data_IF_282617421338
#
_entry.id   IF_282617421338
#
_cell.length_a   1.000
_cell.length_b   1.000
_cell.length_c   1.000
_cell.angle_alpha   90.00
_cell.angle_beta   90.00
_cell.angle_gamma   90.00
#
_symmetry.space_group_name_H-M   'P 1'
#
loop_
_entity.id
_entity.type
_entity.pdbx_description
1 polymer ?
#
# COMPACT_ATOMS: atom_id res chain seq x y z
N UNK A 1 7.36 7.89 -21.95
CA UNK A 1 6.30 7.42 -20.62
C UNK A 1 5.78 8.31 -19.97
N UNK A 2 6.01 9.18 -19.95
CA UNK A 2 5.53 10.51 -18.96
C UNK A 2 4.25 10.86 -19.67
N UNK A 3 4.21 10.93 -20.95
CA UNK A 3 3.19 11.74 -22.00
C UNK A 3 1.98 10.62 -21.69
N UNK A 4 2.67 9.37 -21.97
CA UNK A 4 0.99 8.24 -22.13
C UNK A 4 0.86 7.98 -20.45
N UNK A 5 1.84 8.57 -19.45
CA UNK A 5 0.75 8.51 -17.99
C UNK A 5 0.03 9.82 -17.91
N UNK A 6 0.55 10.95 -18.09
CA UNK A 6 -0.12 12.26 -18.35
C UNK A 6 -1.48 11.84 -19.28
N UNK A 7 -1.99 11.22 -20.45
CA UNK A 7 -2.86 10.89 -21.03
C UNK A 7 -3.85 10.16 -20.49
N UNK A 8 -3.29 8.92 -19.78
CA UNK A 8 -3.78 8.32 -18.32
C UNK A 8 -4.74 9.26 -17.35
N UNK A 9 -4.11 10.12 -17.07
CA UNK A 9 -4.86 11.06 -16.01
C UNK A 9 -5.45 12.31 -16.72
N UNK A 10 -5.39 12.79 -17.80
CA UNK A 10 -6.62 13.41 -18.69
C UNK A 10 -7.56 13.01 -18.83
N UNK A 11 -7.24 11.43 -19.10
CA UNK A 11 -8.85 10.89 -20.31
C UNK A 11 -9.27 9.42 -19.27
N UNK A 12 -8.97 9.96 -17.77
CA UNK A 12 -9.28 8.93 -17.30
C UNK A 12 -10.44 8.54 -17.00
N UNK A 13 -11.21 8.97 -17.27
CA UNK A 13 -12.49 8.57 -17.04
C UNK A 13 -13.49 8.45 -18.46
N UNK A 14 -12.70 8.38 -19.48
CA UNK A 14 -13.07 7.88 -20.72
C UNK A 14 -12.66 6.66 -21.04
N UNK A 15 -13.26 5.79 -22.61
CA UNK A 15 -12.53 4.32 -22.77
C UNK A 15 -11.13 4.67 -23.53
N UNK A 16 -10.15 4.36 -22.74
CA UNK A 16 -8.87 5.11 -22.96
C UNK A 16 -8.46 3.45 -23.68
N UNK A 17 -7.89 3.18 -24.79
CA UNK A 17 -7.00 1.86 -25.17
C UNK A 17 -5.68 1.71 -24.99
N UNK A 18 -5.02 1.04 -25.47
CA UNK A 18 -3.78 0.80 -25.37
C UNK A 18 -3.06 1.10 -26.18
N UNK A 19 -3.58 1.32 -27.40
CA UNK A 19 -3.20 1.90 -28.69
C UNK A 19 -3.28 3.37 -28.50
N UNK A 20 -4.47 4.36 -27.90
CA UNK A 20 -4.07 5.31 -27.87
C UNK A 20 -3.13 5.74 -27.03
N UNK A 21 -2.80 5.07 -25.81
CA UNK A 21 -1.68 5.41 -24.98
C UNK A 21 -0.12 5.07 -25.54
N UNK A 22 -0.33 4.04 -26.28
CA UNK A 22 1.06 3.83 -27.61
C UNK A 22 1.02 5.19 -27.81
N UNK A 23 0.17 5.89 -28.82
CA UNK A 23 0.33 7.11 -29.67
C UNK A 23 0.52 7.87 -28.97
N UNK A 24 0.17 8.37 -27.62
CA UNK A 24 0.66 9.64 -27.00
C UNK A 24 1.81 9.35 -26.77
N UNK A 25 2.85 8.19 -26.30
CA UNK A 25 3.72 7.80 -26.11
C UNK A 25 4.57 7.83 -27.35
N UNK A 26 3.86 7.48 -28.90
CA UNK A 26 4.67 7.80 -30.16
C UNK A 26 5.24 6.55 -29.93
N UNK A 27 4.93 4.97 -29.57
CA UNK A 27 5.21 4.25 -30.18
C UNK A 27 4.19 3.11 -30.56
N UNK A 28 4.54 2.44 -31.83
CA UNK A 28 4.08 0.97 -31.61
C UNK A 28 3.21 0.44 -30.26
N UNK A 29 1.95 -0.40 -30.15
CA UNK A 29 1.23 -0.96 -29.45
C UNK A 29 2.21 -1.58 -28.55
N UNK A 30 2.66 -2.94 -29.27
CA UNK A 30 3.94 -4.20 -28.84
C UNK A 30 4.98 -3.41 -28.02
N UNK A 31 5.44 -2.42 -29.09
CA UNK A 31 6.60 -1.65 -28.32
C UNK A 31 6.49 -0.80 -27.01
N UNK A 32 5.23 -0.41 -26.89
CA UNK A 32 4.51 0.71 -25.88
C UNK A 32 4.58 -0.42 -24.60
N UNK A 33 3.47 -1.48 -25.03
CA UNK A 33 3.71 -2.41 -23.61
C UNK A 33 4.90 -2.89 -22.93
N UNK A 34 5.80 -3.63 -23.83
CA UNK A 34 7.19 -3.96 -23.60
C UNK A 34 7.76 -2.75 -22.74
N UNK A 35 7.88 -1.73 -23.86
CA UNK A 35 8.47 -0.63 -22.72
C UNK A 35 7.96 -0.21 -21.11
N UNK A 36 7.02 0.03 -21.33
CA UNK A 36 6.01 0.90 -20.40
C UNK A 36 5.62 -0.56 -18.87
N UNK A 37 6.18 -1.77 -19.29
CA UNK A 37 5.89 -2.30 -18.52
C UNK A 37 7.37 -3.09 -17.96
N UNK A 38 8.74 -2.58 -18.34
CA UNK A 38 9.92 -2.60 -18.02
C UNK A 38 10.30 -1.48 -16.99
N UNK A 39 9.49 -0.35 -17.30
CA UNK A 39 9.55 0.79 -16.91
C UNK A 39 8.79 1.24 -15.63
N UNK A 40 7.02 0.58 -15.41
CA UNK A 40 6.89 1.15 -14.49
C UNK A 40 6.40 -0.89 -13.91
N UNK A 41 6.67 -1.44 -14.11
CA UNK A 41 6.93 -2.94 -13.93
C UNK A 41 5.12 -3.72 -13.81
N UNK A 42 4.53 -3.13 -14.45
CA UNK A 42 2.87 -3.65 -14.57
C UNK A 42 2.33 -3.35 -16.04
N UNK A 43 1.30 -3.64 -16.78
CA UNK A 43 0.88 -3.76 -17.58
C UNK A 43 0.28 -2.03 -17.92
N UNK A 44 0.11 -1.45 -18.92
CA UNK A 44 -0.51 -0.67 -19.53
C UNK A 44 -1.87 -0.62 -18.84
N UNK A 45 -2.73 -1.64 -19.41
CA UNK A 45 -4.40 -1.80 -18.68
C UNK A 45 -4.08 -1.49 -16.98
N UNK A 46 -3.59 -2.40 -16.42
CA UNK A 46 -3.08 -2.33 -15.00
C UNK A 46 -2.92 -0.82 -14.42
N UNK A 47 -2.36 -0.39 -15.04
CA UNK A 47 -1.56 0.73 -14.65
C UNK A 47 -2.80 1.88 -14.60
N UNK A 48 -3.54 2.19 -15.63
CA UNK A 48 -4.93 2.73 -15.83
C UNK A 48 -5.75 2.36 -14.72
N UNK A 49 -5.88 0.80 -14.30
CA UNK A 49 -7.53 0.57 -13.78
C UNK A 49 -6.32 1.07 -12.23
N UNK A 50 -5.36 0.91 -11.97
CA UNK A 50 -5.06 1.91 -10.90
C UNK A 50 -5.11 3.12 -10.38
N UNK A 51 -5.04 3.86 -11.55
CA UNK A 51 -5.02 5.47 -11.35
C UNK A 51 -6.61 5.53 -10.92
N UNK A 52 -7.34 4.86 -12.40
CA UNK A 52 -8.88 4.77 -11.72
C UNK A 52 -9.22 4.69 -10.38
N UNK A 53 -9.04 3.80 -9.58
CA UNK A 53 -9.00 3.51 -7.80
C UNK A 53 -8.86 4.33 -7.22
N UNK A 54 -7.34 5.43 -7.40
CA UNK A 54 -6.63 5.88 -6.57
C UNK A 54 -7.89 6.87 -6.92
N UNK A 55 -8.47 7.79 -7.76
CA UNK A 55 -9.13 8.47 -8.02
C UNK A 55 -10.33 8.44 -7.84
N UNK A 56 -10.72 7.19 -7.50
CA UNK A 56 -12.20 6.86 -6.59
C UNK A 56 -12.15 6.99 -5.23
N UNK A 57 -11.09 6.31 -4.76
CA UNK A 57 -10.45 6.80 -3.29
C UNK A 57 -10.46 8.11 -2.66
N UNK A 58 -10.01 9.03 -3.92
CA UNK A 58 -10.25 10.40 -3.52
C UNK A 58 -11.77 10.95 -3.54
N UNK A 59 -12.53 10.64 -4.31
CA UNK A 59 -13.86 10.71 -4.72
C UNK A 59 -14.66 10.44 -3.46
N UNK A 60 -14.20 9.41 -2.89
CA UNK A 60 -15.17 8.92 -2.12
C UNK A 60 -15.25 9.43 -0.74
N UNK A 61 -13.69 9.92 -0.40
CA UNK A 61 -13.39 10.96 0.77
C UNK A 61 -14.35 12.25 0.23
N UNK A 62 -13.41 12.93 -0.53
CA UNK A 62 -13.81 14.45 -0.86
C UNK A 62 -15.09 14.92 -1.46
N UNK A 63 -15.98 13.99 -1.77
CA UNK A 63 -17.33 14.35 -2.25
C UNK A 63 -18.34 13.79 -1.91
N UNK A 64 -19.49 13.99 -2.07
CA UNK A 64 -20.97 13.82 -1.45
C UNK A 64 -21.31 12.51 -3.01
N UNK A 65 -20.95 12.34 -3.72
CA UNK A 65 -21.20 11.96 -5.57
C UNK A 65 -21.45 10.40 -4.52
N UNK A 66 -22.43 9.78 -5.63
CA UNK A 66 -22.89 8.33 -5.57
C UNK A 66 -22.00 7.49 -5.98
N UNK A 67 -21.94 6.66 -5.55
CA UNK A 67 -20.74 5.15 -5.86
C UNK A 67 -20.85 4.99 -7.48
N UNK A 68 -22.36 5.07 -7.11
CA UNK A 68 -22.77 5.00 -9.24
C UNK A 68 -22.03 6.08 -9.93
N UNK A 69 -22.16 7.46 -9.47
CA UNK A 69 -22.16 8.51 -10.13
C UNK A 69 -20.08 8.46 -10.60
N UNK A 70 -19.58 8.02 -9.38
CA UNK A 70 -18.05 7.95 -9.30
C UNK A 70 -17.44 7.16 -9.92
N UNK A 71 -18.28 5.80 -9.87
CA UNK A 71 -17.75 4.54 -11.07
C UNK A 71 -17.77 5.12 -12.36
N UNK A 72 -18.87 5.97 -12.83
CA UNK A 72 -19.00 6.15 -14.29
C UNK A 72 -17.72 7.31 -14.26
N UNK A 73 -17.56 8.18 -13.47
CA UNK A 73 -16.45 9.37 -13.20
C UNK A 73 -15.31 9.21 -13.80
N UNK A 74 -15.35 7.99 -13.25
CA UNK A 74 -13.68 7.34 -13.51
C UNK A 74 -13.50 6.17 -14.19
N UNK A 75 -14.31 5.95 -15.20
CA UNK A 75 -14.36 5.40 -16.66
C UNK A 75 -14.93 3.42 -16.45
N UNK A 76 -15.50 3.21 -15.61
CA UNK A 76 -16.18 2.00 -15.49
C UNK A 76 -17.51 2.03 -16.20
N UNK A 77 -18.04 1.27 -16.17
CA UNK A 77 -19.27 1.11 -17.64
C UNK A 77 -20.83 0.23 -16.41
N UNK A 78 -20.06 -0.08 -15.55
CA UNK A 78 -20.83 -1.19 -14.34
C UNK A 78 -20.54 -0.63 -13.24
N UNK A 79 -21.22 0.05 -12.05
CA UNK A 79 -20.66 -0.26 -10.72
C UNK A 79 -20.64 -1.33 -9.94
N UNK A 80 -21.48 -2.86 -10.47
CA UNK A 80 -20.66 -4.19 -9.96
C UNK A 80 -18.92 -4.08 -10.44
N UNK A 81 -18.97 -4.37 -11.24
CA UNK A 81 -18.13 -3.99 -11.95
C UNK A 81 -16.82 -3.21 -10.98
N UNK A 82 -17.34 -2.10 -10.85
CA UNK A 82 -16.31 -1.47 -10.01
C UNK A 82 -16.11 -1.24 -8.51
N UNK A 83 -17.08 -1.42 -7.88
CA UNK A 83 -17.69 -2.15 -6.92
C UNK A 83 -16.47 -3.62 -6.23
N UNK A 84 -16.37 -4.46 -7.42
CA UNK A 84 -16.43 -5.69 -7.13
C UNK A 84 -14.41 -5.55 -7.40
N UNK A 85 -14.23 -4.47 -8.18
CA UNK A 85 -12.66 -4.19 -8.76
C UNK A 85 -12.39 -3.67 -7.02
N UNK A 86 -12.64 -2.32 -7.02
CA UNK A 86 -12.38 -1.29 -5.78
C UNK A 86 -12.14 -1.95 -4.59
N UNK A 87 -13.49 -3.21 -4.34
CA UNK A 87 -12.97 -4.00 -3.01
C UNK A 87 -11.88 -4.68 -2.76
N UNK A 88 -11.71 -5.65 -4.14
CA UNK A 88 -10.88 -6.40 -4.18
C UNK A 88 -9.44 -5.87 -4.08
N UNK A 89 -9.03 -4.29 -4.78
CA UNK A 89 -7.47 -3.89 -4.88
C UNK A 89 -7.65 -3.18 -3.35
N UNK A 90 -8.59 -2.64 -3.08
CA UNK A 90 -8.56 -1.51 -1.42
C UNK A 90 -8.87 -2.15 -0.34
N UNK A 91 -9.15 -3.95 -0.67
CA UNK A 91 -9.26 -4.59 0.95
C UNK A 91 -10.67 -4.33 1.55
N UNK A 92 -11.55 -3.29 1.29
CA UNK A 92 -13.07 -2.68 1.51
C UNK A 92 -14.08 -2.34 0.60
N UNK A 93 -15.42 -2.88 0.47
CA UNK A 93 -15.56 -1.78 -0.21
C UNK A 93 -16.20 -0.07 -0.61
N UNK A 94 -16.65 0.29 -1.22
CA UNK A 94 -16.75 1.80 -1.59
C UNK A 94 -17.23 2.72 -0.39
N UNK A 95 -18.49 1.89 -0.27
CA UNK A 95 -19.22 2.83 0.87
C UNK A 95 -18.56 2.71 2.62
N UNK A 96 -18.22 1.53 2.57
CA UNK A 96 -17.45 1.25 3.91
C UNK A 96 -15.89 2.43 3.98
N UNK A 97 -15.14 2.44 2.58
CA UNK A 97 -14.28 3.12 2.51
C UNK A 97 -14.51 4.46 2.75
N UNK A 98 -15.75 4.97 2.26
CA UNK A 98 -16.14 6.57 2.43
C UNK A 98 -16.66 6.81 4.35
N UNK A 99 -17.18 5.62 4.51
CA UNK A 99 -17.85 6.07 6.20
C UNK A 99 -16.36 5.71 6.95
N UNK A 100 -15.18 5.07 6.95
CA UNK A 100 -14.08 5.37 7.56
C UNK A 100 -12.98 6.43 6.99
N UNK A 101 -13.92 7.58 6.02
CA UNK A 101 -12.90 8.43 5.25
C UNK A 101 -11.74 7.99 4.98
N UNK A 102 -11.12 6.77 4.29
CA UNK A 102 -10.40 6.15 3.52
C UNK A 102 -9.47 5.30 4.50
N UNK A 103 -9.53 5.50 6.24
CA UNK A 103 -8.71 4.91 7.06
C UNK A 103 -9.33 3.09 6.88
N UNK A 104 -8.27 2.13 6.93
CA UNK A 104 -8.59 0.71 7.70
C UNK A 104 -8.05 1.20 9.17
N UNK A 105 -9.22 0.64 9.84
CA UNK A 105 -9.15 0.57 11.68
C UNK A 105 -7.79 -0.31 11.59
N UNK A 106 -7.77 -1.69 10.92
CA UNK A 106 -6.73 -2.68 11.04
C UNK A 106 -6.36 -3.09 9.70
N UNK A 107 -5.17 -3.65 9.46
CA UNK A 107 -4.56 -4.42 7.81
C UNK A 107 -4.88 -5.51 8.39
N UNK A 108 -6.08 -6.09 8.14
CA UNK A 108 -6.47 -7.32 7.77
C UNK A 108 -5.39 -8.43 7.10
N UNK A 109 -4.69 -9.06 7.60
CA UNK A 109 -3.75 -10.12 6.57
C UNK A 109 -4.58 -11.02 5.88
N UNK A 110 -4.63 -11.59 4.42
CA UNK A 110 -5.39 -13.01 3.77
C UNK A 110 -5.68 -13.97 5.01
N UNK A 111 -7.30 -14.61 4.87
CA UNK A 111 -7.13 -15.22 5.83
C UNK A 111 -6.82 -16.78 5.15
N UNK A 112 -6.49 -17.00 3.86
CA UNK A 112 -6.75 -17.93 3.28
C UNK A 112 -4.77 -18.09 3.56
N UNK A 113 -4.30 -17.58 3.75
CA UNK A 113 -2.87 -17.52 4.35
C UNK A 113 -2.68 -17.33 5.89
N UNK A 114 -3.52 -17.66 6.83
CA UNK A 114 -3.79 -17.46 8.26
C UNK A 114 -3.97 -19.23 8.56
N UNK A 115 -4.20 -20.10 7.78
CA UNK A 115 -4.65 -21.19 8.58
C UNK A 115 -3.82 -21.91 7.90
N UNK A 116 -2.87 -21.94 7.26
CA UNK A 116 -2.00 -22.46 6.51
C UNK A 116 -0.71 -22.60 7.55
N UNK A 117 -0.58 -24.19 7.12
CA UNK A 117 1.04 -24.94 8.24
C UNK A 117 1.94 -24.09 8.67
N UNK A 118 2.45 -24.31 10.00
CA UNK A 118 3.36 -23.84 10.52
C UNK A 118 4.38 -23.35 9.42
N UNK A 119 4.50 -22.49 8.68
CA UNK A 119 6.04 -21.90 7.57
C UNK A 119 7.08 -21.10 8.40
N UNK A 120 8.29 -21.48 8.48
CA UNK A 120 9.53 -21.59 9.60
C UNK A 120 10.40 -20.11 8.14
N UNK A 121 9.78 -20.02 7.24
CA UNK A 121 10.16 -18.68 6.54
C UNK A 121 10.00 -17.69 6.89
N UNK A 122 11.01 -16.51 7.09
CA UNK A 122 11.48 -15.66 7.62
C UNK A 122 11.97 -14.42 6.86
N UNK A 123 11.49 -13.28 6.62
CA UNK A 123 11.65 -12.29 5.46
C UNK A 123 12.22 -11.04 6.17
N UNK A 124 13.20 -10.89 6.34
CA UNK A 124 13.79 -9.68 7.62
C UNK A 124 14.97 -8.36 6.38
N UNK A 125 15.06 -7.58 7.23
CA UNK A 125 15.91 -6.36 6.73
C UNK A 125 15.47 -5.53 7.46
N UNK A 126 16.33 -4.15 6.69
CA UNK A 126 16.03 -2.65 7.04
C UNK A 126 15.16 -2.22 5.98
N UNK A 127 14.13 -0.74 6.86
CA UNK A 127 13.78 0.28 5.70
C UNK A 127 14.44 1.79 6.58
N UNK A 128 14.76 2.11 4.98
CA UNK A 128 15.73 3.55 5.33
C UNK A 128 14.74 4.07 4.32
N UNK A 129 14.60 5.43 4.61
CA UNK A 129 13.77 6.37 4.47
C UNK A 129 14.63 7.99 4.47
N UNK A 130 14.03 8.78 3.51
CA UNK A 130 14.85 10.28 3.51
C UNK A 130 14.87 10.98 4.72
N UNK A 131 15.24 12.11 5.46
CA UNK A 131 15.11 13.13 6.42
C UNK A 131 13.52 13.13 7.07
N UNK A 132 12.84 13.60 6.03
CA UNK A 132 11.77 13.59 6.13
C UNK A 132 10.56 13.00 6.61
N UNK A 133 10.73 11.54 6.55
CA UNK A 133 10.09 10.38 7.12
C UNK A 133 10.71 9.57 8.00
N UNK A 134 11.99 10.42 8.42
CA UNK A 134 12.89 9.53 9.78
C UNK A 134 11.96 9.26 11.10
N UNK A 135 10.61 9.72 11.45
CA UNK A 135 10.04 9.92 12.76
C UNK A 135 8.23 9.06 11.70
N UNK A 136 8.14 8.92 10.99
CA UNK A 136 7.36 8.42 10.32
C UNK A 136 6.96 7.11 9.95
N UNK A 137 5.60 6.56 10.82
CA UNK A 137 5.85 5.05 10.57
C UNK A 137 5.47 4.26 9.22
N UNK A 138 6.31 3.38 9.33
CA UNK A 138 6.40 2.18 7.60
C UNK A 138 5.15 1.28 8.08
N UNK A 139 4.97 1.13 6.95
CA UNK A 139 3.54 0.03 6.55
C UNK A 139 4.50 -1.38 5.83
N UNK A 140 4.73 -2.06 6.28
CA UNK A 140 5.67 -3.03 5.21
C UNK A 140 4.51 -4.03 5.02
N UNK A 141 4.36 -5.07 3.43
CA UNK A 141 3.24 -5.83 3.42
C UNK A 141 4.21 -6.40 2.26
N UNK A 142 3.63 -8.25 2.24
CA UNK A 142 4.34 -9.22 1.18
C UNK A 142 2.60 -9.30 0.65
N UNK A 143 3.00 -9.07 -0.67
CA UNK A 143 1.14 -9.37 -1.88
C UNK A 143 2.81 -10.23 -3.19
N UNK A 144 1.55 -10.70 -3.32
CA UNK A 144 1.62 -11.64 -4.51
C UNK A 144 1.92 -10.99 -6.45
N UNK A 145 1.80 -9.86 -6.06
CA UNK A 145 1.89 -8.84 -7.21
C UNK A 145 2.90 -7.44 -6.71
N UNK A 146 3.47 -7.27 -7.99
CA UNK A 146 3.64 -5.91 -7.35
C UNK A 146 3.03 -4.52 -7.04
N UNK A 147 1.91 -4.32 -7.94
CA UNK A 147 0.37 -3.55 -7.01
C UNK A 147 -0.27 -3.93 -6.38
N UNK A 148 0.47 -3.22 -4.87
CA UNK A 148 -0.17 -4.16 -3.88
C UNK A 148 -2.02 -4.10 -3.54
N UNK A 149 -2.47 -5.09 -3.83
CA UNK A 149 -4.18 -5.54 -3.82
C UNK A 149 -4.04 -6.21 -3.27
N UNK A 150 -5.78 -5.88 -2.39
CA UNK A 150 -6.18 -6.33 -1.55
C UNK A 150 -5.50 -6.54 -0.26
N UNK A 151 -5.31 -7.63 0.33
CA UNK A 151 -4.77 -7.74 1.91
C UNK A 151 -3.26 -8.47 1.18
N UNK A 152 -2.27 -8.13 2.51
CA UNK A 152 -0.84 -8.61 2.57
C UNK A 152 -1.36 -10.24 3.22
N UNK A 153 -0.05 -10.97 2.33
CA UNK A 153 0.02 -12.52 2.67
C UNK A 153 0.91 -12.26 4.25
N UNK A 154 1.61 -11.36 4.81
CA UNK A 154 1.89 -10.85 5.96
C UNK A 154 2.41 -9.45 5.95
N UNK A 155 1.97 -8.78 7.04
CA UNK A 155 2.50 -7.18 7.35
C UNK A 155 3.00 -6.90 8.61
N UNK A 156 3.82 -5.68 8.72
CA UNK A 156 3.99 -5.28 10.07
C UNK A 156 4.04 -3.83 9.45
N UNK A 157 4.23 -3.15 10.81
CA UNK A 157 4.07 -1.63 10.91
C UNK A 157 5.18 -1.32 11.86
N UNK A 158 6.00 -0.43 11.30
CA UNK A 158 7.17 0.49 12.25
C UNK A 158 6.88 1.44 12.55
N UNK A 159 6.81 2.03 14.03
CA UNK A 159 6.93 3.30 14.28
C UNK A 159 7.88 4.51 13.87
N UNK A 160 8.83 3.77 13.38
CA UNK A 160 9.89 4.29 12.53
C UNK A 160 10.74 3.75 11.50
N UNK A 161 10.92 4.06 10.50
CA UNK A 161 12.06 3.32 9.52
C UNK A 161 13.60 2.85 10.66
N UNK A 162 13.26 1.46 10.12
CA UNK A 162 14.26 0.69 10.76
C UNK A 162 14.39 -0.53 10.61
N UNK A 163 14.36 -1.95 11.63
CA UNK A 163 14.91 -3.11 11.13
C UNK A 163 13.25 -3.79 11.13
N UNK A 164 13.12 -4.92 10.46
CA UNK A 164 11.84 -5.65 10.13
C UNK A 164 11.84 -7.05 10.15
N UNK A 165 11.09 -7.39 10.39
CA UNK A 165 10.90 -8.96 10.66
C UNK A 165 9.24 -9.50 10.31
N UNK A 166 9.17 -10.11 9.13
CA UNK A 166 7.71 -10.65 8.96
C UNK A 166 8.22 -12.26 9.21
N UNK A 167 7.66 -13.00 10.02
CA UNK A 167 7.79 -14.66 10.40
C UNK A 167 6.62 -15.10 9.66
N UNK A 168 6.50 -16.07 9.44
CA UNK A 168 5.62 -17.74 8.82
C UNK A 168 5.09 -17.26 7.38
N UNK A 169 5.99 -16.77 6.53
CA UNK A 169 5.88 -16.36 5.33
C UNK A 169 5.43 -17.55 4.32
N UNK A 170 4.42 -18.12 3.53
CA UNK A 170 4.15 -18.92 2.74
C UNK A 170 5.07 -19.20 1.60
N UNK A 171 5.41 -20.24 0.83
CA UNK A 171 6.61 -20.60 -0.07
C UNK A 171 5.60 -19.66 -1.21
N UNK A 172 6.55 -19.62 -2.39
CA UNK A 172 5.54 -18.85 -2.82
C UNK A 172 6.33 -17.35 -3.60
N UNK A 173 6.15 -16.96 -4.33
CA UNK A 173 6.84 -15.17 -5.21
C UNK A 173 6.37 -13.97 -4.42
N UNK A 174 6.82 -13.36 -4.16
CA UNK A 174 6.33 -12.36 -3.23
C UNK A 174 7.04 -10.80 -3.21
N UNK A 175 6.03 -9.89 -3.78
CA UNK A 175 6.66 -8.64 -3.35
C UNK A 175 6.75 -7.95 -1.83
N UNK A 176 7.91 -7.68 -1.59
CA UNK A 176 7.41 -6.76 -0.51
C UNK A 176 7.23 -5.20 -0.94
N UNK A 177 6.38 -4.80 -0.41
CA UNK A 177 6.30 -2.93 -0.48
C UNK A 177 6.73 -2.48 1.04
N UNK A 178 6.97 -1.20 1.36
CA UNK A 178 7.18 -0.20 2.33
C UNK A 178 6.30 0.40 1.80
N UNK A 179 5.81 1.38 2.69
CA UNK A 179 5.10 2.73 2.26
C UNK A 179 5.17 3.63 3.69
N UNK A 180 5.28 4.73 3.79
CA UNK A 180 5.61 5.81 4.68
C UNK A 180 5.12 6.84 4.59
N UNK A 181 3.99 7.41 5.24
CA UNK A 181 3.47 8.97 4.97
C UNK A 181 3.98 9.84 6.44
N UNK A 182 3.99 10.88 5.68
CA UNK A 182 4.48 12.20 6.59
C UNK A 182 3.86 13.45 6.68
N UNK A 183 3.11 13.47 7.97
CA UNK A 183 1.51 14.48 7.93
C UNK A 183 0.62 14.49 7.86
N UNK A 184 -0.35 15.16 8.15
CA UNK A 184 -1.70 14.72 8.37
C UNK A 184 -1.89 14.35 6.23
N UNK A 185 -2.54 13.15 6.11
CA UNK A 185 -3.29 12.81 4.81
C UNK A 185 -4.45 13.91 4.64
N UNK A 186 -4.36 15.02 4.03
CA UNK A 186 -5.81 15.69 3.51
C UNK A 186 -5.85 14.79 2.22
N UNK A 187 -7.21 14.11 2.27
CA UNK A 187 -7.77 13.64 1.36
C UNK A 187 -7.88 13.93 0.01
N UNK A 188 -7.24 15.45 -0.39
CA UNK A 188 -6.85 16.05 -1.22
C UNK A 188 -5.76 15.64 -2.20
N UNK A 189 -4.82 15.18 -1.31
CA UNK A 189 -3.58 14.75 -1.82
C UNK A 189 -3.39 13.54 -2.55
N UNK A 190 -3.50 13.74 -4.20
CA UNK A 190 -3.06 13.33 -5.03
C UNK A 190 -1.76 13.71 -5.29
N UNK A 191 -0.69 12.72 -5.02
CA UNK A 191 0.42 12.47 -5.48
C UNK A 191 0.86 13.25 -6.57
N UNK A 192 1.04 14.27 -6.47
CA UNK A 192 1.57 15.13 -7.64
C UNK A 192 3.03 14.55 -7.72
N UNK A 193 3.90 14.85 -8.94
CA UNK A 193 5.38 14.45 -9.25
C UNK A 193 6.13 15.38 -8.24
N UNK A 194 6.65 15.18 -7.14
CA UNK A 194 7.51 15.70 -6.59
C UNK A 194 7.03 15.92 -4.60
N UNK A 195 5.39 15.51 -4.88
CA UNK A 195 5.07 15.27 -3.17
C UNK A 195 6.50 14.20 -2.36
N UNK A 196 6.42 14.93 -1.31
CA UNK A 196 7.72 14.19 -0.49
C UNK A 196 6.45 13.94 0.86
N UNK A 197 5.69 14.01 0.56
CA UNK A 197 4.17 13.45 1.31
C UNK A 197 4.27 12.15 1.59
N UNK A 198 4.67 11.32 0.75
CA UNK A 198 4.53 9.69 0.48
C UNK A 198 5.60 9.26 -0.17
N UNK A 199 6.40 8.01 0.80
CA UNK A 199 7.08 7.67 0.18
C UNK A 199 7.16 5.81 0.30
N UNK A 200 7.65 5.52 -1.18
CA UNK A 200 7.12 3.92 -1.38
C UNK A 200 8.39 3.43 -1.89
N UNK A 201 8.59 1.99 -1.63
CA UNK A 201 9.68 1.01 -1.94
C UNK A 201 8.95 0.03 -2.08
N UNK A 202 9.61 -0.84 -3.15
CA UNK A 202 8.90 -2.11 -3.43
C UNK A 202 10.53 -2.99 -3.54
N UNK A 203 10.05 -4.43 -3.58
CA UNK A 203 11.37 -5.21 -3.51
C UNK A 203 11.08 -6.41 -4.05
N UNK A 204 11.36 -7.36 -5.04
CA UNK A 204 10.83 -8.50 -5.77
C UNK A 204 11.13 -8.65 -6.84
N UNK A 205 10.32 -10.04 -7.43
CA UNK A 205 10.24 -11.00 -6.59
C UNK A 205 10.72 -11.62 -5.79
N UNK A 206 10.64 -11.85 -4.35
CA UNK A 206 11.04 -12.95 -3.64
C UNK A 206 10.72 -14.48 -3.32
N UNK A 207 11.50 -14.96 -4.08
CA UNK A 207 11.58 -16.35 -4.43
C UNK A 207 11.63 -17.51 -3.19
N UNK A 208 10.49 -17.57 -2.22
CA UNK A 208 10.53 -18.43 -1.50
C UNK A 208 9.92 -19.88 -1.27
N UNK A 209 11.11 -20.87 -1.27
CA UNK A 209 11.07 -21.65 -1.37
C UNK A 209 10.70 -23.05 0.20
N UNK A 210 10.54 -22.55 1.05
CA UNK A 210 10.54 -23.17 1.87
C UNK A 210 11.40 -22.53 3.56
N UNK A 211 11.62 -23.30 3.82
CA UNK A 211 11.93 -22.85 5.17
C UNK A 211 13.70 -22.33 5.32
N UNK A 212 13.71 -20.99 5.97
CA UNK A 212 15.04 -20.05 5.93
C UNK A 212 14.75 -19.15 6.53
N UNK A 213 15.79 -17.95 5.84
CA UNK A 213 15.83 -16.24 6.41
C UNK A 213 15.93 -15.70 4.73
N UNK A 214 14.86 -14.61 4.35
CA UNK A 214 15.32 -14.09 3.19
C UNK A 214 15.71 -12.43 3.76
N UNK A 215 16.35 -12.34 3.25
CA UNK A 215 17.01 -10.54 3.40
C UNK A 215 16.82 -9.75 2.50
N UNK A 216 15.77 -8.58 2.81
CA UNK A 216 15.14 -8.00 1.90
C UNK A 216 15.27 -6.31 2.69
N UNK A 217 16.79 -5.96 2.04
CA UNK A 217 16.55 -4.17 2.65
C UNK A 217 15.72 -3.24 1.30
N UNK A 218 15.02 -2.09 1.97
CA UNK A 218 13.98 -1.36 1.28
C UNK A 218 14.76 0.47 2.04
N UNK A 219 14.83 0.94 0.29
CA UNK A 219 14.84 2.07 0.62
C UNK A 219 13.90 2.62 -0.30
N UNK A 220 12.98 3.44 0.57
CA UNK A 220 11.55 4.47 0.39
C UNK A 220 12.23 5.73 -0.14
N UNK A 221 11.45 5.88 -1.29
CA UNK A 221 11.76 6.94 -1.93
C UNK A 221 10.57 7.68 -2.39
N UNK A 222 10.41 8.73 -2.61
CA UNK A 222 9.48 9.85 -2.73
C UNK A 222 8.82 9.42 -4.13
N UNK A 223 7.36 9.40 -3.86
CA UNK A 223 6.56 8.75 -5.16
C UNK A 223 7.00 9.37 -6.12
N UNK A 224 7.01 8.66 -7.51
CA UNK A 224 7.08 9.04 -9.03
C UNK A 224 6.05 8.72 -9.66
N UNK A 225 6.24 9.86 -10.93
CA UNK A 225 4.77 9.59 -11.80
C UNK A 225 4.53 8.50 -12.27
N UNK A 226 5.83 7.44 -12.70
CA UNK A 226 5.77 5.67 -13.10
C UNK A 226 5.74 4.81 -12.17
N UNK A 227 5.59 5.22 -10.99
CA UNK A 227 5.16 4.43 -9.52
C UNK A 227 3.81 3.65 -10.06
N UNK A 228 3.57 2.56 -9.83
CA UNK A 228 1.94 2.36 -9.53
C UNK A 228 1.18 2.49 -8.23
N UNK A 229 0.01 3.04 -7.95
CA UNK A 229 -0.48 3.44 -7.33
C UNK A 229 -0.45 2.83 -6.41
N UNK A 230 -0.40 3.16 -4.95
CA UNK A 230 -0.28 2.35 -4.05
C UNK A 230 -2.33 2.19 -3.32
N UNK A 231 -2.99 1.12 -3.72
CA UNK A 231 -4.31 0.92 -3.37
C UNK A 231 -5.17 0.46 -1.78
N UNK A 232 -4.01 -0.08 -1.00
CA UNK A 232 -4.69 -0.01 -0.17
C UNK A 232 -5.41 0.94 0.65
N UNK A 233 -6.20 0.71 1.70
CA UNK A 233 -6.55 1.87 2.61
C UNK A 233 -5.28 2.41 3.59
N UNK A 234 -5.11 2.96 3.60
CA UNK A 234 -4.26 3.77 4.88
C UNK A 234 -4.39 3.06 5.96
N UNK A 235 -3.07 2.87 7.39
CA UNK A 235 -3.72 3.07 8.64
C UNK A 235 -4.24 4.04 9.36
N UNK A 236 -5.09 4.05 9.77
CA UNK A 236 -5.64 5.91 10.80
C UNK A 236 -4.09 6.36 11.67
N UNK A 237 -3.55 7.38 11.15
CA UNK A 237 -2.22 7.16 11.81
C UNK A 237 -2.17 7.44 13.75
N UNK A 238 -4.06 8.68 13.26
CA UNK A 238 -3.85 9.13 14.87
C UNK A 238 -4.41 7.85 15.84
N UNK A 239 -4.82 6.79 15.47
CA UNK A 239 -5.38 5.30 16.10
C UNK A 239 -3.95 4.61 16.51
N UNK A 240 -3.51 4.95 15.44
CA UNK A 240 -2.07 3.77 16.13
C UNK A 240 -1.01 5.15 16.77
N UNK A 241 -1.03 5.85 16.66
CA UNK A 241 -0.91 6.62 17.26
C UNK A 241 -0.79 6.61 18.97
N UNK A 242 -2.39 6.90 19.27
CA UNK A 242 -2.86 6.54 20.48
C UNK A 242 -2.36 5.30 20.85
N UNK A 243 -2.67 4.32 20.12
CA UNK A 243 -2.22 2.62 20.30
C UNK A 243 -1.01 2.11 20.98
N UNK A 244 -0.20 3.09 20.60
CA UNK A 244 0.91 3.36 20.59
C UNK A 244 1.28 4.13 22.07
N UNK A 245 0.55 5.13 22.71
CA UNK A 245 0.85 5.69 23.77
C UNK A 245 0.49 5.03 24.83
N UNK A 246 -0.70 3.78 24.39
CA UNK A 246 -1.79 3.23 25.61
C UNK A 246 -0.48 2.21 25.68
N UNK A 247 0.05 1.72 24.88
CA UNK A 247 1.14 0.51 25.28
C UNK A 247 2.19 0.63 25.72
N UNK A 248 2.56 1.92 25.41
CA UNK A 248 4.11 2.33 26.55
C UNK A 248 3.49 2.86 27.74
N UNK A 249 2.02 3.57 28.15
CA UNK A 249 1.66 3.80 29.12
C UNK A 249 1.70 2.26 30.07
N UNK A 250 1.26 1.19 29.56
CA UNK A 250 1.17 -0.04 29.80
C UNK A 250 2.19 -0.81 30.30
N UNK A 251 3.33 -0.29 29.68
CA UNK A 251 4.47 -0.83 29.68
C UNK A 251 5.12 -0.48 31.04
N UNK A 252 4.93 0.55 31.08
CA UNK A 252 6.01 1.39 31.82
C UNK A 252 5.16 1.31 33.36
N UNK A 253 3.51 1.30 33.08
CA UNK A 253 3.22 0.41 34.21
C UNK A 253 3.35 -0.91 34.99
N UNK A 254 3.68 -2.00 33.94
CA UNK A 254 4.04 -3.00 34.38
C UNK A 254 5.58 -3.27 35.14
N UNK A 255 6.51 -2.27 34.23
CA UNK A 255 7.72 -2.61 35.15
C UNK A 255 7.83 -1.53 36.61
N UNK A 256 7.15 -0.98 36.74
CA UNK A 256 6.53 -0.53 37.84
C UNK A 256 6.32 -1.02 39.18
N UNK A 257 5.34 -1.71 38.78
CA UNK A 257 5.02 -3.10 39.45
C UNK A 257 5.92 -3.98 40.10
N UNK A 258 6.54 -4.49 38.72
CA UNK A 258 7.68 -5.70 39.18
C UNK A 258 8.88 -5.23 39.89
N UNK A 259 9.19 -3.51 39.72
CA UNK A 259 10.32 -2.78 40.58
C UNK A 259 9.71 -2.92 42.17
N UNK A 260 8.43 -2.68 42.66
CA UNK A 260 7.36 -2.71 43.87
C UNK A 260 7.55 -4.15 44.45
N UNK A 261 7.59 -5.18 43.49
CA UNK A 261 7.53 -6.34 44.17
C UNK A 261 8.59 -7.13 44.40
N UNK A 262 9.93 -6.39 43.97
CA UNK A 262 11.00 -6.90 43.94
C UNK A 262 11.77 -5.90 45.44
N UNK A 263 11.60 -5.19 45.59
CA UNK A 263 11.57 -4.21 46.83
C UNK A 263 11.01 -4.72 48.10
N UNK A 264 10.21 -5.42 48.15
CA UNK A 264 9.73 -6.06 49.31
C UNK A 264 9.38 -7.81 49.20
N UNK A 265 10.22 -7.90 49.05
CA UNK A 265 11.52 -9.55 49.18
C UNK A 265 12.31 -9.45 49.41
N UNK A 266 12.98 -8.13 50.11
CA UNK A 266 14.17 -7.96 50.47
C UNK A 266 14.79 -7.01 51.82
N UNK A 267 13.48 -7.12 52.22
CA UNK A 267 13.36 -6.91 53.71
C UNK A 267 12.91 -7.92 55.05
#
# INVERSE_FOLDING_TARGET
MRRAIAAMHEKLGEQLTVDDMARAAMFSKFHFTRVFQRATGVTPGRFLSALRLQRAKHLLVSTSLSVADISMRVGYNSVGTFSSRFTRSVGMPPTTYRRLAGFAPQIATDPDYRMGHSHNTRVQGRAWAPESHVDSPVFLGLFPDRIPEGQPVRCTVLSRPGAYQLDGVPPGNWFLLAQSVNGELDADMVADDGDQTVCVATVGPLHLRGDGVVHADLDLQPVRAMDPPVLLALLDQRKFALARVAEERMGAVSSIGAAVTAGRSAA
#
